data_IF_087088963417
#
_entry.id   IF_087088963417
#
_cell.length_a   1.000
_cell.length_b   1.000
_cell.length_c   1.000
_cell.angle_alpha   90.00
_cell.angle_beta   90.00
_cell.angle_gamma   90.00
#
_symmetry.space_group_name_H-M   'P 1'
#
loop_
_entity.id
_entity.type
_entity.pdbx_description
1 polymer ?
#
# COMPACT_ATOMS: atom_id res chain seq x y z
N UNK A 1 7.31 22.28 65.64
CA UNK A 1 7.15 22.14 64.04
C UNK A 1 6.83 20.72 64.33
N UNK A 2 5.73 19.82 63.20
CA UNK A 2 5.85 18.70 62.98
C UNK A 2 7.17 17.79 62.29
N UNK A 3 7.20 16.55 62.54
CA UNK A 3 6.01 15.21 62.34
C UNK A 3 6.59 14.11 63.04
N UNK A 4 5.48 13.62 63.49
CA UNK A 4 5.72 12.00 63.78
C UNK A 4 5.41 10.55 62.82
N UNK A 5 6.81 10.07 63.04
CA UNK A 5 6.66 8.97 62.14
C UNK A 5 6.58 7.28 62.50
N UNK A 6 4.99 6.93 62.17
CA UNK A 6 4.88 5.49 62.92
C UNK A 6 4.57 4.67 61.72
N UNK A 7 5.61 3.22 62.27
CA UNK A 7 4.35 2.23 61.75
C UNK A 7 5.25 1.13 60.28
N UNK A 8 5.87 0.38 61.21
CA UNK A 8 6.10 -0.96 60.63
C UNK A 8 4.95 -1.52 59.99
N UNK A 9 4.80 -1.89 58.93
CA UNK A 9 3.97 -3.24 58.22
C UNK A 9 4.83 -3.66 57.08
N UNK A 10 5.90 -4.82 57.65
CA UNK A 10 5.90 -6.56 56.59
C UNK A 10 4.75 -6.57 56.25
N UNK A 11 3.97 -7.31 54.85
CA UNK A 11 4.06 -8.76 54.32
C UNK A 11 4.07 -9.23 53.13
N UNK A 12 4.61 -9.53 52.31
CA UNK A 12 3.62 -10.56 51.03
C UNK A 12 3.52 -9.90 50.15
N UNK A 13 4.28 -10.17 48.61
CA UNK A 13 4.62 -11.77 48.65
C UNK A 13 4.50 -11.33 46.54
N UNK A 14 5.66 -12.24 46.33
CA UNK A 14 5.28 -12.48 44.74
C UNK A 14 4.70 -11.87 43.50
N UNK A 15 5.26 -11.48 42.83
CA UNK A 15 5.04 -11.52 41.50
C UNK A 15 5.91 -10.90 40.48
N UNK A 16 7.25 -11.68 39.91
CA UNK A 16 8.26 -11.21 38.81
C UNK A 16 7.36 -11.51 37.81
N UNK A 17 6.62 -9.99 37.58
CA UNK A 17 6.55 -9.74 35.92
C UNK A 17 7.67 -9.36 35.26
N UNK A 18 8.12 -10.43 34.97
CA UNK A 18 9.15 -10.31 33.68
C UNK A 18 8.12 -9.83 32.41
N UNK A 19 7.77 -8.31 32.67
CA UNK A 19 7.10 -8.06 31.36
C UNK A 19 7.72 -7.77 30.35
N UNK A 20 9.09 -8.94 30.03
CA UNK A 20 9.14 -8.41 28.37
C UNK A 20 8.17 -8.41 27.77
N UNK A 21 7.52 -7.46 27.52
CA UNK A 21 6.69 -7.39 26.32
C UNK A 21 7.65 -7.08 25.30
N UNK A 22 7.94 -8.05 24.37
CA UNK A 22 8.58 -8.47 23.27
C UNK A 22 7.93 -7.55 22.28
N UNK A 23 8.10 -6.27 21.88
CA UNK A 23 7.47 -5.05 20.88
C UNK A 23 7.53 -6.07 19.39
N UNK A 24 6.12 -7.00 19.44
CA UNK A 24 5.65 -7.47 18.50
C UNK A 24 5.90 -6.12 17.29
N UNK A 25 6.98 -5.96 16.91
CA UNK A 25 7.60 -4.94 15.38
C UNK A 25 6.73 -6.07 14.69
N UNK A 26 5.59 -5.13 14.02
CA UNK A 26 4.56 -5.96 13.04
C UNK A 26 5.13 -5.92 12.15
N UNK A 27 5.37 -7.55 12.36
CA UNK A 27 5.82 -8.52 10.94
C UNK A 27 5.13 -8.10 9.65
N UNK A 28 5.63 -6.98 9.44
CA UNK A 28 5.05 -6.91 7.87
C UNK A 28 5.83 -7.95 7.09
N UNK A 29 4.27 -8.54 6.45
CA UNK A 29 4.02 -9.88 5.99
C UNK A 29 5.38 -9.74 4.51
N UNK A 30 5.46 -10.74 4.46
CA UNK A 30 6.73 -11.14 3.37
C UNK A 30 5.94 -10.38 2.11
N UNK A 31 4.62 -11.10 1.62
CA UNK A 31 4.06 -9.98 0.68
C UNK A 31 4.28 -8.72 0.43
N UNK A 32 4.21 -7.84 1.90
CA UNK A 32 3.92 -6.47 1.73
C UNK A 32 5.45 -6.04 1.34
N UNK A 33 6.28 -7.03 1.91
CA UNK A 33 7.65 -6.27 1.22
C UNK A 33 8.41 -6.86 -0.28
N UNK A 34 7.59 -7.77 -0.22
CA UNK A 34 7.97 -7.97 -2.01
C UNK A 34 6.91 -6.99 -3.14
N UNK A 35 5.71 -6.69 -2.14
CA UNK A 35 4.84 -5.75 -3.27
C UNK A 35 5.63 -4.34 -2.73
N UNK A 36 6.26 -4.10 -1.50
CA UNK A 36 6.74 -3.10 -1.61
C UNK A 36 8.02 -2.18 -2.87
N UNK A 37 7.84 -0.76 -3.23
CA UNK A 37 8.64 -0.83 -3.98
C UNK A 37 7.65 -0.08 -5.44
N UNK A 38 8.48 0.72 -6.41
CA UNK A 38 7.99 1.58 -7.56
C UNK A 38 7.84 0.50 -9.01
N UNK A 39 6.79 0.13 -9.71
CA UNK A 39 6.38 -0.34 -10.86
C UNK A 39 5.54 0.18 -11.82
N UNK A 40 5.90 -0.01 -12.97
CA UNK A 40 5.51 0.53 -14.31
C UNK A 40 4.50 -0.22 -14.79
N UNK A 41 3.31 0.42 -14.83
CA UNK A 41 2.51 -0.68 -16.04
C UNK A 41 3.02 -1.05 -17.50
N UNK A 42 2.97 -2.00 -17.72
CA UNK A 42 3.86 -2.44 -19.38
C UNK A 42 2.53 -2.82 -20.43
N UNK A 43 2.00 -4.05 -19.72
CA UNK A 43 0.59 -3.97 -20.17
C UNK A 43 -0.81 -4.24 -19.56
N UNK A 44 -1.99 -3.80 -20.40
CA UNK A 44 -3.14 -3.55 -19.75
C UNK A 44 -4.29 -4.71 -20.35
N UNK A 45 -4.88 -5.51 -19.92
CA UNK A 45 -5.60 -6.59 -20.58
C UNK A 45 -4.57 -7.46 -21.70
N UNK A 46 -3.56 -7.25 -21.18
CA UNK A 46 -2.36 -8.11 -22.16
C UNK A 46 -1.98 -7.19 -23.50
N UNK A 47 -2.81 -6.15 -23.70
CA UNK A 47 -2.05 -4.98 -24.25
C UNK A 47 -1.20 -3.80 -24.13
N UNK A 48 -0.17 -3.18 -24.56
CA UNK A 48 0.89 -2.21 -24.19
C UNK A 48 0.50 -1.12 -24.49
N UNK A 49 -0.08 -0.26 -22.87
CA UNK A 49 -0.82 0.92 -23.40
C UNK A 49 -0.19 2.14 -24.49
N UNK A 50 -1.22 2.00 -24.90
CA UNK A 50 -0.49 3.40 -26.04
C UNK A 50 -1.26 4.87 -25.81
N UNK A 51 -1.76 4.90 -25.18
CA UNK A 51 -2.29 6.80 -25.26
C UNK A 51 -2.05 6.98 -23.19
N UNK A 52 -1.40 6.28 -22.76
CA UNK A 52 -1.72 6.49 -20.72
C UNK A 52 -0.32 5.96 -20.74
N UNK A 53 0.15 6.26 -19.80
CA UNK A 53 1.63 5.74 -19.01
C UNK A 53 1.14 5.88 -17.35
N UNK A 54 1.31 4.75 -16.54
CA UNK A 54 0.73 4.66 -15.42
C UNK A 54 2.17 4.00 -14.43
N UNK A 55 2.43 4.81 -13.59
CA UNK A 55 3.09 4.17 -12.27
C UNK A 55 2.03 3.84 -11.14
N UNK A 56 2.71 2.56 -9.91
CA UNK A 56 2.24 2.76 -8.80
C UNK A 56 3.31 2.62 -7.65
N UNK A 57 3.82 3.01 -6.80
CA UNK A 57 4.73 3.05 -5.31
C UNK A 57 3.82 2.08 -3.96
N UNK A 58 4.09 1.25 -3.93
CA UNK A 58 3.62 0.62 -2.64
C UNK A 58 4.58 0.87 -1.66
N UNK A 59 4.27 1.38 -0.33
CA UNK A 59 5.53 2.17 0.65
C UNK A 59 5.31 0.22 1.52
N UNK A 60 6.31 0.11 2.34
CA UNK A 60 6.52 -0.91 3.59
C UNK A 60 4.93 -0.28 4.47
N UNK A 61 4.87 1.02 4.78
CA UNK A 61 4.15 1.50 5.77
C UNK A 61 2.43 0.90 5.56
N UNK A 62 2.31 0.31 4.26
CA UNK A 62 1.24 0.43 3.84
C UNK A 62 0.13 1.67 2.74
N UNK A 63 0.83 2.21 2.28
CA UNK A 63 0.44 3.59 1.51
C UNK A 63 0.73 3.24 -0.08
N UNK A 64 -0.15 3.77 -0.62
CA UNK A 64 0.64 3.64 -1.80
C UNK A 64 -0.05 5.22 -2.15
N UNK A 65 0.29 5.74 -3.95
CA UNK A 65 0.78 6.80 -4.65
C UNK A 65 0.58 5.69 -6.11
N UNK A 66 -0.49 6.44 -6.90
CA UNK A 66 -0.94 5.63 -8.21
C UNK A 66 -0.22 6.87 -8.99
N UNK A 67 0.44 7.04 -9.89
CA UNK A 67 0.71 8.21 -10.73
C UNK A 67 -0.11 7.57 -12.26
N UNK A 68 -1.20 8.48 -13.02
CA UNK A 68 -1.09 7.89 -14.41
C UNK A 68 -1.66 8.79 -15.30
N UNK A 69 -0.73 9.22 -16.51
CA UNK A 69 -1.21 10.57 -17.46
C UNK A 69 -2.33 10.03 -18.36
N UNK A 70 -2.98 11.19 -18.06
CA UNK A 70 -3.99 11.44 -18.79
C UNK A 70 -4.07 12.51 -19.99
N UNK A 71 -4.33 12.12 -21.31
CA UNK A 71 -4.19 12.89 -22.49
C UNK A 71 -4.78 14.61 -22.06
N UNK A 72 -3.75 15.30 -22.87
CA UNK A 72 -4.26 16.75 -22.74
C UNK A 72 -4.11 17.57 -21.21
N UNK A 73 -4.03 16.85 -20.08
CA UNK A 73 -3.96 17.13 -18.50
C UNK A 73 -2.68 17.18 -17.71
N UNK A 74 -2.10 15.84 -18.34
CA UNK A 74 -0.61 15.67 -17.83
C UNK A 74 -0.87 14.38 -17.16
N UNK A 75 0.65 14.32 -15.83
CA UNK A 75 -0.13 13.61 -14.79
C UNK A 75 -1.13 13.70 -13.49
N UNK A 76 -1.12 12.48 -13.11
CA UNK A 76 -2.31 12.49 -11.81
C UNK A 76 -1.73 11.99 -10.71
N UNK A 77 -1.98 12.73 -9.49
CA UNK A 77 -1.22 11.75 -8.74
C UNK A 77 -2.78 11.32 -7.65
N UNK A 78 -2.92 9.94 -7.19
CA UNK A 78 -3.79 9.42 -6.51
C UNK A 78 -2.77 8.97 -5.39
N UNK A 79 -3.46 8.66 -3.97
CA UNK A 79 -2.88 8.22 -2.94
C UNK A 79 -3.93 7.74 -1.73
N UNK A 80 -3.99 6.38 -1.08
CA UNK A 80 -4.59 5.84 0.21
C UNK A 80 -3.27 4.83 0.34
N UNK A 81 -4.59 4.04 0.91
CA UNK A 81 -3.94 2.85 2.61
C UNK A 81 -4.02 1.31 1.55
N UNK A 82 -3.60 0.54 1.28
CA UNK A 82 -3.85 -1.09 0.90
C UNK A 82 -3.60 -1.49 1.78
N UNK A 83 -4.09 -2.84 1.52
CA UNK A 83 -4.14 -3.90 2.13
C UNK A 83 -4.06 -5.27 1.84
N UNK A 84 -3.28 -6.08 2.32
CA UNK A 84 -3.28 -7.89 2.02
C UNK A 84 -4.22 -8.55 3.10
N UNK A 85 -5.21 -9.35 2.42
CA UNK A 85 -5.91 -10.03 3.07
C UNK A 85 -6.50 -10.83 2.30
N UNK A 86 -5.54 -12.38 3.26
CA UNK A 86 -5.94 -13.88 1.68
C UNK A 86 -4.74 -13.61 0.79
N UNK A 87 -3.90 -13.24 0.88
CA UNK A 87 -3.09 -12.90 -0.30
C UNK A 87 -3.95 -11.94 -1.41
N UNK A 88 -4.53 -11.05 -1.34
CA UNK A 88 -5.13 -10.81 -2.00
C UNK A 88 -5.15 -9.10 -1.64
N UNK A 89 -4.74 -8.19 -2.52
CA UNK A 89 -4.55 -6.55 -2.67
C UNK A 89 -6.04 -5.82 -2.61
N UNK A 90 -6.07 -5.18 -1.82
CA UNK A 90 -6.98 -4.08 -1.15
C UNK A 90 -6.91 -2.69 -0.94
N UNK A 91 -7.94 -2.13 -1.00
CA UNK A 91 -7.46 -0.48 -0.46
C UNK A 91 -8.68 0.69 -0.46
N UNK A 92 -7.86 1.53 -0.03
CA UNK A 92 -8.85 2.60 0.21
C UNK A 92 -8.34 3.77 -0.26
N UNK A 93 -8.80 4.82 -1.13
CA UNK A 93 -7.88 6.00 -1.49
C UNK A 93 -8.40 7.00 -0.24
N UNK A 94 -7.42 8.00 -0.50
CA UNK A 94 -7.52 9.22 0.82
C UNK A 94 -8.97 10.54 0.90
N UNK A 95 -9.57 10.06 -0.07
CA UNK A 95 -10.97 10.37 0.14
C UNK A 95 -11.74 9.51 0.35
N UNK A 96 -11.53 8.30 0.96
CA UNK A 96 -12.24 6.96 1.55
C UNK A 96 -12.58 6.32 0.70
N UNK A 97 -12.62 6.31 -0.26
CA UNK A 97 -13.50 5.19 -1.37
C UNK A 97 -12.44 4.63 -1.67
N UNK A 98 -13.18 2.98 -1.06
CA UNK A 98 -12.31 1.57 -1.40
C UNK A 98 -12.18 1.44 -3.33
N UNK A 99 -11.00 0.79 -3.56
CA UNK A 99 -10.76 -0.07 -4.91
C UNK A 99 -12.04 -0.37 -5.29
N UNK A 100 -12.07 -0.58 -6.90
CA UNK A 100 -13.05 -0.54 -7.69
C UNK A 100 -13.16 -2.25 -7.60
N UNK A 101 -11.90 -3.21 -7.50
CA UNK A 101 -12.31 -4.67 -6.80
C UNK A 101 -10.95 -5.04 -5.36
N UNK A 102 -10.84 -6.37 -5.06
CA UNK A 102 -10.10 -6.36 -4.62
C UNK A 102 -9.18 -7.35 -6.00
N UNK A 103 -7.63 -7.53 -5.62
CA UNK A 103 -6.66 -7.84 -7.11
C UNK A 103 -6.18 -8.73 -6.53
N UNK A 104 -5.69 -9.90 -7.15
CA UNK A 104 -4.95 -10.85 -7.13
C UNK A 104 -3.69 -10.76 -7.16
N UNK A 105 -2.55 -11.11 -6.44
CA UNK A 105 -1.31 -10.95 -6.73
C UNK A 105 -0.36 -12.15 -7.19
N UNK A 106 0.14 -11.98 -8.40
CA UNK A 106 1.05 -12.45 -8.94
C UNK A 106 2.59 -11.64 -8.75
N UNK A 107 3.55 -12.96 -9.05
CA UNK A 107 4.77 -12.02 -9.22
C UNK A 107 5.96 -13.34 -9.97
N UNK A 108 6.81 -12.83 -10.84
CA UNK A 108 7.37 -13.81 -11.60
C UNK A 108 8.42 -14.48 -10.50
N UNK A 109 9.37 -15.34 -11.31
CA UNK A 109 10.15 -15.64 -10.20
C UNK A 109 11.48 -14.87 -9.69
N UNK A 110 11.94 -13.99 -10.45
CA UNK A 110 12.18 -12.95 -9.83
C UNK A 110 11.79 -11.81 -9.08
N UNK A 111 11.22 -11.49 -8.66
CA UNK A 111 10.04 -10.92 -8.19
C UNK A 111 10.05 -9.18 -8.49
N UNK A 112 10.65 -8.94 -9.75
CA UNK A 112 10.48 -7.81 -10.68
C UNK A 112 9.59 -7.63 -11.83
N UNK A 113 8.56 -9.03 -11.88
CA UNK A 113 7.17 -8.29 -12.73
C UNK A 113 6.11 -8.76 -11.42
N UNK A 114 5.21 -7.54 -11.60
CA UNK A 114 4.00 -7.75 -10.91
C UNK A 114 2.75 -7.77 -11.68
N UNK A 115 1.80 -9.13 -11.71
CA UNK A 115 0.69 -8.81 -12.21
C UNK A 115 -0.63 -8.42 -10.83
N UNK A 116 -1.51 -7.97 -11.35
CA UNK A 116 -2.96 -7.62 -10.69
C UNK A 116 -4.29 -7.99 -11.25
N UNK A 117 -4.24 -9.02 -11.02
CA UNK A 117 -5.81 -9.25 -11.77
C UNK A 117 -6.90 -9.11 -10.74
N UNK A 118 -7.89 -8.40 -11.46
CA UNK A 118 -9.08 -7.89 -10.45
C UNK A 118 -10.31 -8.98 -10.46
N UNK A 119 -10.56 -9.62 -9.10
CA UNK A 119 -11.60 -10.26 -8.89
C UNK A 119 -13.42 -9.78 -9.01
N UNK A 120 -13.36 -9.30 -10.31
CA UNK A 120 -14.96 -9.43 -10.95
C UNK A 120 -14.88 -9.85 -11.94
N UNK A 121 -16.39 -10.01 -12.34
CA UNK A 121 -16.54 -10.70 -13.16
C UNK A 121 -16.35 -11.10 -14.51
N UNK A 122 -15.52 -9.86 -14.77
CA UNK A 122 -14.80 -9.52 -16.28
C UNK A 122 -13.22 -9.49 -15.63
N UNK A 123 -12.37 -10.42 -15.17
CA UNK A 123 -11.34 -10.22 -14.93
C UNK A 123 -10.23 -8.77 -15.84
N UNK A 124 -10.00 -7.99 -15.15
CA UNK A 124 -9.26 -6.81 -16.05
C UNK A 124 -7.37 -7.42 -15.26
N UNK A 125 -6.64 -7.38 -16.13
CA UNK A 125 -4.87 -7.51 -15.60
C UNK A 125 -3.92 -6.75 -15.91
N UNK A 126 -3.22 -6.11 -15.15
CA UNK A 126 -2.16 -4.93 -15.57
C UNK A 126 -1.06 -5.36 -15.12
N UNK A 127 -0.12 -5.93 -15.60
CA UNK A 127 1.19 -6.82 -15.57
C UNK A 127 2.31 -4.96 -15.67
N UNK A 128 3.09 -5.07 -14.25
CA UNK A 128 3.96 -4.02 -14.05
C UNK A 128 5.43 -4.31 -13.90
N UNK A 129 6.38 -4.25 -14.31
CA UNK A 129 7.96 -4.01 -14.00
C UNK A 129 8.17 -3.20 -12.79
N UNK A 130 8.88 -3.61 -11.85
CA UNK A 130 9.68 -3.08 -11.38
C UNK A 130 10.72 -1.80 -11.98
N UNK A 131 10.17 -0.10 -11.12
CA UNK A 131 10.93 0.83 -12.06
C UNK A 131 10.89 2.48 -11.49
N UNK A 132 11.65 2.81 -11.34
CA UNK A 132 11.55 3.73 -10.91
C UNK A 132 11.13 5.10 -11.15
N UNK A 133 10.15 5.73 -9.90
CA UNK A 133 9.03 6.72 -11.38
C UNK A 133 10.04 7.88 -11.62
N UNK A 134 10.04 8.62 -12.55
CA UNK A 134 10.30 9.55 -12.65
C UNK A 134 10.52 10.46 -11.92
N UNK A 135 10.93 11.76 -11.09
CA UNK A 135 11.29 12.64 -10.69
C UNK A 135 9.84 13.37 -11.04
N UNK A 136 10.37 13.66 -12.25
CA UNK A 136 9.68 14.77 -13.67
C UNK A 136 7.96 14.11 -13.14
N UNK A 137 7.48 12.68 -12.84
CA UNK A 137 6.40 12.46 -12.74
C UNK A 137 5.80 12.75 -11.37
N UNK A 138 7.08 12.60 -10.36
CA UNK A 138 6.51 13.12 -9.30
C UNK A 138 5.77 14.09 -8.53
N UNK A 139 6.90 15.16 -9.06
CA UNK A 139 6.64 16.30 -9.12
C UNK A 139 5.40 17.38 -10.27
N UNK A 140 5.23 16.45 -11.43
CA UNK A 140 4.82 17.24 -12.42
C UNK A 140 3.13 16.99 -12.27
N UNK A 141 3.07 16.06 -11.22
CA UNK A 141 1.50 15.36 -11.12
C UNK A 141 0.58 16.37 -10.22
N UNK A 142 -0.82 16.42 -10.71
CA UNK A 142 -1.46 16.94 -10.08
C UNK A 142 -2.34 16.17 -8.90
N UNK A 143 -2.46 16.41 -7.94
CA UNK A 143 -3.09 15.78 -7.05
C UNK A 143 -4.48 15.71 -7.00
N UNK A 144 -5.07 14.21 -7.24
CA UNK A 144 -6.60 13.83 -6.94
C UNK A 144 -7.22 13.23 -6.09
N UNK A 145 -8.44 13.58 -5.96
CA UNK A 145 -9.48 12.71 -5.28
C UNK A 145 -9.76 11.53 -6.29
N UNK A 146 -10.21 9.90 -5.36
CA UNK A 146 -10.39 9.04 -6.16
C UNK A 146 -12.01 9.72 -7.16
N UNK A 147 -12.59 10.38 -6.90
CA UNK A 147 -13.64 10.94 -7.60
C UNK A 147 -13.93 11.29 -9.18
N UNK A 148 -12.77 11.19 -9.49
CA UNK A 148 -12.77 11.33 -11.18
C UNK A 148 -13.00 10.26 -11.76
N UNK A 149 -14.18 10.07 -12.28
CA UNK A 149 -14.12 9.07 -13.43
C UNK A 149 -12.99 9.37 -14.50
N UNK A 150 -12.18 8.29 -13.92
CA UNK A 150 -11.31 8.00 -15.12
C UNK A 150 -11.36 7.17 -15.95
N UNK A 151 -11.49 6.49 -17.33
CA UNK A 151 -11.46 5.57 -17.92
C UNK A 151 -10.64 4.12 -17.66
N UNK A 152 -9.74 4.07 -16.98
CA UNK A 152 -9.01 2.98 -16.52
C UNK A 152 -8.56 3.15 -15.09
N UNK A 153 -9.10 2.70 -14.73
CA UNK A 153 -8.95 1.96 -13.13
C UNK A 153 -7.74 1.23 -12.74
N UNK A 154 -6.71 1.66 -12.16
CA UNK A 154 -5.85 0.80 -12.16
C UNK A 154 -5.56 -0.03 -10.90
N UNK A 155 -6.59 0.45 -9.47
CA UNK A 155 -6.96 -0.17 -8.72
C UNK A 155 -8.47 0.14 -7.85
#
# INVERSE_FOLDING_TARGET
MRKTIYIVLAALGLCLFAGCGSSDKEKVSPLVKQLAGEWQLKTWNGEAPRDFDAYVSFGADRSFEIYQRIEQVGYQKYSGKYEIRNGMLGGVYSDGKPFGSTYDIAFDESGNTLTLTSATGVAETGVYVRAAIPDGVKNGAAVMKSSRTVPIRLL
#
